data_IF_485011196735
#
_entry.id   IF_485011196735
#
_cell.length_a   1.000
_cell.length_b   1.000
_cell.length_c   1.000
_cell.angle_alpha   90.00
_cell.angle_beta   90.00
_cell.angle_gamma   90.00
#
_symmetry.space_group_name_H-M   'P 1'
#
loop_
_entity.id
_entity.type
_entity.pdbx_description
1 polymer ?
#
# COMPACT_ATOMS: atom_id res chain seq x y z
N UNK A 1 3.42 -10.65 6.01
CA UNK A 1 3.43 -9.50 6.36
C UNK A 1 2.67 -8.91 5.40
N UNK A 2 2.24 -8.16 5.13
CA UNK A 2 1.60 -7.16 3.54
C UNK A 2 2.32 -6.08 3.77
N UNK A 3 1.96 -5.14 2.53
CA UNK A 3 2.72 -4.11 2.53
C UNK A 3 1.53 -3.13 3.34
N UNK A 4 2.22 -1.66 2.83
CA UNK A 4 1.30 -0.30 2.92
C UNK A 4 -0.08 -0.48 2.18
N UNK A 5 -0.89 -0.43 2.53
CA UNK A 5 -2.38 -1.17 2.20
C UNK A 5 -2.92 -2.15 1.96
N UNK A 6 -2.04 -2.88 2.59
CA UNK A 6 -2.34 -4.05 2.79
C UNK A 6 -3.04 -5.28 3.70
N UNK A 7 -3.70 -4.16 4.55
CA UNK A 7 -4.48 -4.91 5.50
C UNK A 7 -5.79 -3.61 5.71
N UNK A 8 -6.96 -4.34 6.35
CA UNK A 8 -8.19 -3.39 6.96
C UNK A 8 -8.65 -3.32 7.66
N UNK A 9 -8.88 -2.07 8.35
CA UNK A 9 -9.60 -2.10 9.72
C UNK A 9 -11.07 -1.16 9.70
N UNK A 10 -12.24 -1.53 9.61
CA UNK A 10 -13.63 -0.24 8.97
C UNK A 10 -13.20 0.51 10.16
N UNK A 11 -12.94 0.86 10.99
CA UNK A 11 -13.41 1.87 12.24
C UNK A 11 -11.73 3.13 11.35
N UNK A 12 -10.61 2.32 11.37
CA UNK A 12 -9.62 2.96 10.94
C UNK A 12 -9.58 4.16 9.80
N UNK A 13 -10.12 2.85 8.80
CA UNK A 13 -10.41 3.23 6.83
C UNK A 13 -11.80 4.17 7.31
N UNK A 14 -12.75 3.50 7.39
CA UNK A 14 -14.20 4.12 6.84
C UNK A 14 -14.94 5.54 7.91
N UNK A 15 -13.81 5.14 9.40
CA UNK A 15 -14.95 6.51 10.12
C UNK A 15 -13.39 7.65 10.14
N UNK A 16 -12.23 7.56 9.96
CA UNK A 16 -11.06 7.64 10.02
C UNK A 16 -10.38 7.69 11.10
N UNK A 17 -10.70 6.69 12.27
CA UNK A 17 -9.97 6.43 13.83
C UNK A 17 -8.69 6.55 13.89
N UNK A 18 -8.01 7.00 14.21
CA UNK A 18 -6.86 7.31 14.61
C UNK A 18 -5.73 6.50 15.94
N UNK A 19 -6.95 5.98 16.74
CA UNK A 19 -6.68 5.75 18.24
C UNK A 19 -8.02 4.86 18.67
N UNK A 20 -7.53 3.66 19.34
CA UNK A 20 -9.02 3.02 20.90
C UNK A 20 -9.86 2.25 19.45
N UNK A 21 -9.26 1.67 17.91
CA UNK A 21 -9.67 0.79 17.36
C UNK A 21 -10.51 -0.33 18.33
N UNK A 22 -11.98 -0.88 18.38
CA UNK A 22 -12.26 -1.81 19.44
C UNK A 22 -11.92 -3.32 18.03
N UNK A 23 -11.89 -2.97 16.68
CA UNK A 23 -11.83 -4.30 16.31
C UNK A 23 -10.48 -4.66 15.52
N UNK A 24 -9.83 -5.36 15.45
CA UNK A 24 -8.87 -6.50 14.97
C UNK A 24 -8.27 -5.63 13.12
N UNK A 25 -7.42 -5.48 13.04
CA UNK A 25 -6.79 -5.55 11.59
C UNK A 25 -6.91 -7.09 11.08
N UNK A 26 -7.21 -6.97 9.96
CA UNK A 26 -7.85 -8.74 9.08
C UNK A 26 -7.55 -7.85 7.57
N UNK A 27 -7.22 -8.83 6.70
CA UNK A 27 -6.83 -8.65 5.47
C UNK A 27 -7.82 -7.87 4.48
N UNK A 28 -7.27 -7.31 3.21
CA UNK A 28 -7.99 -6.41 2.60
C UNK A 28 -9.01 -7.35 1.50
N UNK A 29 -9.98 -7.00 1.39
CA UNK A 29 -10.75 -7.60 -0.32
C UNK A 29 -9.21 -7.03 -1.33
N UNK A 30 -8.65 -5.83 -1.45
CA UNK A 30 -8.25 -5.42 -2.22
C UNK A 30 -6.62 -6.60 -2.07
N UNK A 31 -6.12 -6.75 -1.57
CA UNK A 31 -5.30 -7.70 -1.43
C UNK A 31 -4.91 -9.23 -1.01
N UNK A 32 -6.36 -9.05 -0.86
CA UNK A 32 -5.97 -11.20 -1.41
C UNK A 32 -5.68 -11.63 -2.35
N UNK A 33 -5.94 -11.16 -3.74
CA UNK A 33 -5.43 -11.71 -5.12
C UNK A 33 -3.71 -11.62 -5.31
N UNK A 34 -3.20 -10.55 -4.09
CA UNK A 34 -1.88 -10.35 -3.92
C UNK A 34 -1.36 -11.23 -3.04
N UNK A 35 -1.54 -11.52 -1.71
CA UNK A 35 -1.16 -12.41 -0.78
C UNK A 35 -1.64 -13.59 -0.72
N UNK A 36 -3.19 -14.43 -1.05
CA UNK A 36 -3.75 -15.43 -1.16
C UNK A 36 -2.51 -16.91 -1.79
N UNK A 37 -2.05 -16.41 -2.56
CA UNK A 37 -0.94 -17.19 -3.57
C UNK A 37 0.15 -17.47 -2.73
N UNK A 38 0.50 -16.71 -2.32
CA UNK A 38 1.56 -17.28 -1.15
C UNK A 38 0.92 -17.91 0.08
N UNK A 39 0.07 -17.59 0.95
CA UNK A 39 -0.70 -18.04 2.10
C UNK A 39 -1.34 -19.35 1.53
N UNK A 40 -1.50 -19.41 0.35
CA UNK A 40 -2.24 -21.10 -0.01
C UNK A 40 -1.03 -21.64 -0.11
N UNK A 41 -0.01 -21.64 -0.60
CA UNK A 41 1.45 -22.43 -0.80
C UNK A 41 2.18 -22.44 0.18
N UNK A 42 2.14 -22.06 1.47
CA UNK A 42 2.86 -22.30 2.42
C UNK A 42 2.70 -23.49 3.23
N UNK A 43 1.63 -23.96 3.25
CA UNK A 43 1.17 -25.66 3.59
C UNK A 43 1.65 -26.38 2.92
N UNK A 44 1.96 -26.33 1.76
CA UNK A 44 2.61 -27.62 0.90
C UNK A 44 3.96 -27.90 1.49
N UNK A 45 4.87 -26.28 1.69
CA UNK A 45 6.36 -26.56 2.37
C UNK A 45 5.92 -26.80 4.14
N UNK A 46 4.94 -27.88 4.60
CA UNK A 46 4.71 -28.32 5.58
C UNK A 46 4.79 -27.45 6.87
N UNK A 47 4.52 -26.46 6.66
CA UNK A 47 4.39 -24.97 7.47
C UNK A 47 2.71 -24.31 7.72
N UNK A 48 2.92 -24.07 8.65
CA UNK A 48 1.52 -23.09 8.98
C UNK A 48 1.74 -21.37 8.88
N UNK A 49 0.53 -20.98 7.80
CA UNK A 49 0.49 -19.77 7.59
C UNK A 49 0.47 -18.81 8.73
N UNK A 50 0.61 -17.66 9.10
CA UNK A 50 0.49 -16.76 10.26
C UNK A 50 0.78 -15.02 10.09
N UNK A 51 -0.87 -15.18 9.12
CA UNK A 51 -0.73 -13.74 8.16
C UNK A 51 -1.03 -12.94 9.73
N UNK A 52 -0.27 -11.83 9.55
CA UNK A 52 -0.14 -10.46 10.56
C UNK A 52 -0.28 -9.32 9.52
N UNK A 53 -1.69 -8.89 10.31
CA UNK A 53 -2.26 -7.94 9.68
C UNK A 53 -2.23 -6.68 11.10
N UNK A 54 -1.99 -5.57 10.04
CA UNK A 54 -1.45 -4.47 11.56
C UNK A 54 -1.71 -2.99 10.60
N UNK A 55 -1.50 -2.12 11.53
CA UNK A 55 -1.95 -1.00 11.03
C UNK A 55 -1.40 -0.09 10.45
N UNK A 56 -0.88 -0.17 9.13
CA UNK A 56 -0.08 0.62 8.15
C UNK A 56 -0.08 1.97 8.08
N UNK A 57 -0.61 2.89 8.63
CA UNK A 57 -0.85 3.86 8.67
C UNK A 57 -0.39 4.58 10.16
N UNK A 58 0.63 3.74 10.99
CA UNK A 58 1.36 3.90 12.11
C UNK A 58 2.82 3.85 11.66
N UNK A 59 3.40 4.14 12.34
CA UNK A 59 5.16 3.85 12.10
C UNK A 59 5.76 2.44 12.59
N UNK A 60 6.05 1.88 11.30
CA UNK A 60 6.95 0.31 11.48
C UNK A 60 7.36 -0.09 12.97
N UNK A 61 7.83 1.14 13.66
CA UNK A 61 8.52 0.78 15.02
C UNK A 61 6.85 0.73 15.60
N UNK A 62 5.93 1.15 15.91
CA UNK A 62 5.01 0.83 16.74
C UNK A 62 4.26 -0.32 16.12
N UNK A 63 4.29 -0.93 15.34
CA UNK A 63 4.10 -2.00 14.95
C UNK A 63 4.44 -3.48 15.38
N UNK A 64 6.12 -3.32 15.18
CA UNK A 64 7.20 -3.82 15.91
C UNK A 64 7.11 -4.64 17.26
N UNK A 65 6.08 -3.79 17.98
CA UNK A 65 5.58 -4.46 19.48
C UNK A 65 4.61 -5.33 19.44
N UNK A 66 3.54 -4.88 18.32
CA UNK A 66 2.10 -5.88 18.27
C UNK A 66 3.03 -6.93 17.74
N UNK A 67 3.54 -7.07 17.02
CA UNK A 67 4.45 -8.52 16.10
C UNK A 67 4.81 -9.00 17.13
N UNK A 68 5.48 -8.61 18.54
CA UNK A 68 6.26 -9.69 19.39
C UNK A 68 5.26 -10.16 19.99
N UNK A 69 3.93 -9.35 20.33
CA UNK A 69 3.46 -10.13 20.68
C UNK A 69 2.08 -10.73 20.09
N UNK A 70 2.07 -10.77 18.79
CA UNK A 70 1.69 -11.84 17.47
C UNK A 70 2.44 -13.01 18.00
N UNK A 71 3.77 -12.83 17.94
CA UNK A 71 4.63 -14.10 17.80
C UNK A 71 4.67 -14.90 19.50
N UNK A 72 4.84 -14.24 20.49
CA UNK A 72 4.74 -14.95 21.82
C UNK A 72 3.01 -15.28 21.82
N UNK A 73 1.87 -14.76 21.07
CA UNK A 73 0.89 -15.54 21.05
C UNK A 73 0.31 -16.60 20.18
N UNK A 74 1.63 -16.99 19.30
CA UNK A 74 1.31 -18.14 18.42
C UNK A 74 2.74 -19.03 18.64
N UNK A 75 3.71 -18.70 19.60
CA UNK A 75 4.70 -19.86 19.76
C UNK A 75 4.49 -20.12 21.38
N UNK A 76 5.22 -21.30 21.38
CA UNK A 76 5.61 -21.77 22.87
C UNK A 76 7.39 -21.05 23.36
N UNK A 77 7.63 -21.14 24.57
CA UNK A 77 8.88 -20.59 25.03
C UNK A 77 10.07 -21.78 24.16
N UNK A 78 10.92 -20.41 23.47
CA UNK A 78 11.83 -20.61 22.82
C UNK A 78 11.07 -21.60 21.36
N UNK A 79 10.09 -21.68 20.68
CA UNK A 79 9.81 -21.59 19.48
C UNK A 79 10.04 -20.49 18.68
N UNK A 80 10.72 -20.63 17.47
CA UNK A 80 11.01 -19.61 16.72
C UNK A 80 10.06 -19.76 15.32
N UNK A 81 9.78 -18.59 14.54
CA UNK A 81 8.62 -18.53 13.51
C UNK A 81 9.97 -18.19 12.11
N UNK A 82 9.46 -18.32 11.00
CA UNK A 82 10.09 -17.46 9.82
C UNK A 82 9.33 -16.77 9.04
N UNK A 83 10.22 -15.28 8.99
CA UNK A 83 8.89 -14.33 8.99
C UNK A 83 9.14 -13.76 7.24
N UNK A 84 8.09 -13.36 6.85
CA UNK A 84 8.47 -13.00 5.03
C UNK A 84 7.82 -11.74 5.22
N UNK A 85 8.09 -10.64 4.89
CA UNK A 85 7.80 -9.52 5.05
C UNK A 85 8.17 -8.40 3.47
N UNK A 86 6.76 -8.48 2.98
CA UNK A 86 6.58 -7.38 1.57
C UNK A 86 6.99 -6.17 1.84
N UNK A 87 7.28 -5.49 1.24
CA UNK A 87 7.15 -3.82 0.94
C UNK A 87 7.46 -3.29 2.59
N UNK A 88 6.24 -2.22 2.75
CA UNK A 88 6.43 -1.99 4.29
C UNK A 88 6.25 -3.00 5.39
N UNK A 89 5.81 -4.03 4.88
CA UNK A 89 5.80 -5.38 5.67
C UNK A 89 7.14 -5.99 6.33
N UNK A 90 8.04 -5.83 5.58
CA UNK A 90 9.80 -6.51 5.71
C UNK A 90 10.49 -4.93 6.63
N UNK A 91 9.39 -4.05 6.65
CA UNK A 91 10.21 -2.83 7.70
C UNK A 91 9.33 -3.06 8.90
N UNK A 92 8.35 -3.58 9.20
CA UNK A 92 7.86 -3.73 10.42
C UNK A 92 8.57 -4.87 11.05
N UNK A 93 9.58 -6.15 10.34
CA UNK A 93 9.93 -7.09 10.57
C UNK A 93 11.09 -6.69 11.04
N UNK A 94 12.00 -5.57 9.84
CA UNK A 94 13.18 -4.84 10.58
C UNK A 94 13.19 -4.32 12.30
N UNK A 95 12.33 -3.51 12.25
CA UNK A 95 12.07 -2.75 13.47
C UNK A 95 12.04 -3.45 14.35
N UNK A 96 11.70 -4.74 14.43
CA UNK A 96 11.26 -5.64 15.40
C UNK A 96 12.52 -6.21 15.70
N UNK A 97 13.37 -6.64 14.65
CA UNK A 97 14.61 -7.55 14.86
C UNK A 97 15.67 -6.53 15.54
N UNK A 98 15.69 -5.33 15.13
CA UNK A 98 16.35 -4.23 14.83
C UNK A 98 16.07 -3.95 16.93
N UNK A 99 14.99 -4.41 17.39
CA UNK A 99 14.54 -4.12 18.86
C UNK A 99 14.86 -5.26 19.52
N UNK A 100 14.81 -6.30 19.21
CA UNK A 100 14.68 -7.98 19.89
C UNK A 100 16.23 -8.69 19.61
N UNK A 101 16.87 -7.87 19.05
CA UNK A 101 18.31 -8.90 18.36
C UNK A 101 18.44 -10.30 18.85
N UNK A 102 18.81 -10.33 19.75
CA UNK A 102 19.16 -12.23 20.06
C UNK A 102 18.04 -12.78 20.56
N UNK A 103 17.21 -11.95 21.23
CA UNK A 103 16.23 -12.63 22.18
C UNK A 103 15.03 -12.45 20.52
N UNK A 104 15.18 -12.44 19.24
CA UNK A 104 14.11 -12.65 18.45
C UNK A 104 13.57 -13.90 18.46
N UNK A 105 11.80 -13.92 18.79
CA UNK A 105 11.22 -15.16 18.49
C UNK A 105 11.06 -15.36 16.71
N UNK A 106 12.27 -14.86 15.99
CA UNK A 106 12.19 -14.69 14.21
C UNK A 106 13.35 -15.56 13.97
N UNK A 107 13.44 -16.86 13.66
CA UNK A 107 15.06 -17.44 13.24
C UNK A 107 15.30 -17.57 11.47
N UNK A 108 14.17 -16.99 10.96
CA UNK A 108 14.87 -16.66 9.33
C UNK A 108 13.65 -15.21 8.87
N UNK A 109 14.21 -14.54 8.29
CA UNK A 109 13.73 -13.32 7.85
C UNK A 109 13.84 -13.44 6.36
N UNK A 110 12.86 -13.34 5.36
CA UNK A 110 12.98 -13.04 3.89
C UNK A 110 12.23 -11.65 3.70
N UNK A 111 13.07 -10.49 3.49
CA UNK A 111 12.66 -9.04 2.72
C UNK A 111 11.87 -9.38 1.36
N UNK A 112 10.96 -8.76 1.00
CA UNK A 112 10.38 -9.16 -0.24
C UNK A 112 10.37 -7.74 -0.81
N UNK A 113 10.96 -6.92 -1.62
CA UNK A 113 10.85 -5.75 -2.33
C UNK A 113 10.68 -4.73 -1.42
N UNK A 114 11.16 -4.74 0.05
CA UNK A 114 11.16 -3.39 1.24
C UNK A 114 11.81 -2.68 0.99
N UNK A 115 11.68 -0.86 1.17
CA UNK A 115 12.23 0.17 0.68
C UNK A 115 12.99 0.13 2.41
N UNK A 116 14.23 -0.27 2.68
CA UNK A 116 15.08 -0.02 3.36
C UNK A 116 15.83 1.10 3.44
N UNK A 117 15.81 2.30 2.57
CA UNK A 117 15.96 3.13 1.75
C UNK A 117 15.26 3.74 1.89
N UNK A 118 14.19 4.12 2.01
CA UNK A 118 12.75 4.52 1.47
C UNK A 118 12.52 4.70 -0.08
N UNK A 119 11.24 4.94 -0.89
CA UNK A 119 11.00 4.87 -1.46
C UNK A 119 10.50 6.38 -2.54
N UNK A 120 10.83 6.76 -3.46
CA UNK A 120 10.74 8.32 -3.68
C UNK A 120 9.33 8.77 -3.77
N UNK A 121 8.64 7.98 -3.98
CA UNK A 121 7.09 7.98 -4.54
C UNK A 121 6.32 8.19 -2.93
N UNK A 122 6.66 8.44 -1.70
CA UNK A 122 6.48 9.31 -0.82
C UNK A 122 6.23 10.74 -0.84
N UNK A 123 7.16 10.92 -1.29
CA UNK A 123 7.23 12.67 -1.26
C UNK A 123 6.32 13.40 -1.59
N UNK A 124 5.35 12.99 -2.62
CA UNK A 124 3.84 14.00 -3.12
C UNK A 124 3.37 13.96 -2.18
N UNK A 125 3.23 12.91 -1.18
CA UNK A 125 1.96 12.98 -0.01
C UNK A 125 2.71 13.42 0.99
N UNK A 126 3.79 13.42 1.37
CA UNK A 126 4.13 14.09 2.62
C UNK A 126 4.74 15.31 2.90
N UNK A 127 4.77 15.97 0.98
CA UNK A 127 4.87 17.32 1.16
C UNK A 127 3.99 18.23 0.55
N UNK A 128 2.82 17.35 0.29
CA UNK A 128 1.83 18.17 -0.61
C UNK A 128 0.45 17.69 -0.51
N UNK A 129 0.11 16.09 0.14
CA UNK A 129 -0.93 15.36 0.08
C UNK A 129 -1.33 14.86 -0.89
N UNK A 130 -0.33 15.18 -2.42
CA UNK A 130 -0.69 14.73 -3.53
C UNK A 130 -0.08 13.02 -3.53
N UNK A 131 -1.39 12.06 -4.17
CA UNK A 131 -1.06 10.46 -4.20
C UNK A 131 -0.46 10.14 -4.83
N UNK A 132 1.00 9.87 -5.29
CA UNK A 132 1.42 9.09 -6.49
C UNK A 132 1.65 7.69 -6.31
N UNK A 133 1.89 6.82 -7.40
CA UNK A 133 2.04 5.40 -7.05
C UNK A 133 0.98 4.55 -7.32
N UNK A 134 0.81 2.89 -6.90
CA UNK A 134 0.08 2.36 -7.29
C UNK A 134 -1.37 2.53 -7.06
N UNK A 135 -2.47 1.80 -7.98
CA UNK A 135 -4.15 2.45 -7.83
C UNK A 135 -4.68 1.57 -6.34
N UNK A 136 -4.19 0.80 -6.03
CA UNK A 136 -4.99 0.08 -4.75
C UNK A 136 -4.30 1.53 -3.25
N UNK A 137 -2.76 1.46 -3.58
CA UNK A 137 -2.39 3.11 -2.37
C UNK A 137 -3.33 3.94 -2.83
N UNK A 138 -3.76 4.39 -4.22
CA UNK A 138 -4.62 5.38 -4.35
C UNK A 138 -5.69 5.22 -4.09
N UNK A 139 -6.48 4.24 -4.07
CA UNK A 139 -8.03 4.16 -3.41
C UNK A 139 -7.54 4.27 -2.20
N UNK A 140 -7.18 3.57 -1.47
CA UNK A 140 -6.85 3.75 -0.44
C UNK A 140 -6.42 5.34 0.37
N UNK A 141 -5.85 6.04 -0.21
CA UNK A 141 -5.42 7.33 0.65
C UNK A 141 -6.73 8.32 0.28
N UNK A 142 -7.26 7.66 -1.22
CA UNK A 142 -8.66 8.59 -1.61
C UNK A 142 -9.42 8.63 -0.46
N UNK A 143 -9.65 7.32 0.00
CA UNK A 143 -10.86 6.54 1.02
C UNK A 143 -10.58 7.73 2.42
N UNK A 144 -9.19 7.21 2.41
CA UNK A 144 -8.86 7.97 3.88
C UNK A 144 -9.28 9.51 3.45
N UNK A 145 -8.61 10.47 2.47
CA UNK A 145 -9.03 11.43 2.51
C UNK A 145 -10.52 12.02 2.41
N UNK A 146 -11.25 11.10 2.04
CA UNK A 146 -12.45 12.30 1.58
C UNK A 146 -13.62 11.30 3.13
N UNK A 147 -13.11 10.37 3.46
CA UNK A 147 -13.73 10.16 5.11
C UNK A 147 -13.86 10.50 6.09
N UNK A 148 -12.05 10.82 6.11
CA UNK A 148 -11.76 12.22 7.47
C UNK A 148 -12.17 13.35 6.76
N UNK A 149 -12.59 13.54 5.33
CA UNK A 149 -12.87 15.02 5.75
C UNK A 149 -14.50 14.92 6.09
N UNK A 150 -15.25 13.87 5.85
CA UNK A 150 -16.50 13.93 6.46
C UNK A 150 -16.61 13.63 7.94
N UNK A 151 -15.53 12.96 8.50
CA UNK A 151 -15.41 13.16 10.09
C UNK A 151 -14.83 14.00 10.79
N UNK A 152 -15.03 15.42 10.34
CA UNK A 152 -14.62 16.78 11.20
C UNK A 152 -12.86 17.35 10.77
N UNK A 153 -12.40 16.66 9.84
CA UNK A 153 -11.45 17.14 9.31
C UNK A 153 -11.57 18.65 8.67
N UNK A 154 -13.02 19.08 8.40
CA UNK A 154 -13.08 20.15 7.14
C UNK A 154 -12.29 21.36 7.27
N UNK A 155 -11.80 21.87 6.14
CA UNK A 155 -10.65 23.20 6.26
C UNK A 155 -9.41 22.77 6.72
N UNK A 156 -9.18 21.48 6.86
CA UNK A 156 -7.73 20.96 6.82
C UNK A 156 -7.11 20.25 5.51
N UNK A 157 -6.08 20.49 5.53
CA UNK A 157 -5.54 20.39 3.80
C UNK A 157 -5.05 19.01 4.06
N UNK A 158 -4.78 18.03 2.91
CA UNK A 158 -4.49 16.64 2.58
C UNK A 158 -3.28 16.56 3.23
N UNK A 159 -2.16 17.37 2.94
CA UNK A 159 -0.90 17.09 3.62
C UNK A 159 -1.07 17.25 4.79
N UNK A 160 -1.62 17.68 5.85
CA UNK A 160 -2.27 17.74 6.95
C UNK A 160 -3.05 16.58 7.51
N UNK A 161 -3.87 16.05 6.94
CA UNK A 161 -4.52 15.06 6.83
C UNK A 161 -3.70 13.59 6.72
N UNK A 162 -3.09 13.61 5.89
CA UNK A 162 -2.02 12.23 5.89
C UNK A 162 -1.35 12.53 6.74
N UNK A 163 -0.24 13.35 7.15
CA UNK A 163 0.49 13.44 7.88
C UNK A 163 -0.02 13.45 9.63
N UNK A 164 -1.24 13.35 9.80
CA UNK A 164 -1.83 12.77 10.99
C UNK A 164 -2.25 11.28 11.07
N UNK A 165 -2.73 11.39 10.12
CA UNK A 165 -3.70 9.71 9.35
C UNK A 165 -2.91 8.65 9.14
N UNK A 166 -1.81 8.93 8.45
CA UNK A 166 -0.99 8.45 8.05
C UNK A 166 0.44 8.32 8.39
N UNK A 167 1.35 8.81 9.60
CA UNK A 167 2.48 9.64 9.44
C UNK A 167 3.76 8.28 8.64
N UNK A 168 3.08 6.79 8.74
CA UNK A 168 4.12 5.99 8.25
C UNK A 168 4.72 6.37 6.65
N UNK A 169 3.93 7.15 6.08
CA UNK A 169 4.32 8.11 4.69
C UNK A 169 5.52 8.39 5.15
N UNK A 170 5.91 9.29 6.26
CA UNK A 170 7.29 9.89 6.84
C UNK A 170 8.32 8.95 6.73
N UNK A 171 7.98 7.89 7.72
CA UNK A 171 9.11 6.33 7.82
C UNK A 171 9.28 5.86 5.89
N UNK A 172 8.89 6.22 4.84
CA UNK A 172 9.07 5.88 3.52
C UNK A 172 9.52 6.46 2.67
N UNK A 173 9.94 8.15 3.24
CA UNK A 173 10.99 8.93 2.68
C UNK A 173 12.19 8.45 2.11
N UNK A 174 12.82 8.60 1.02
CA UNK A 174 14.31 7.89 1.00
C UNK A 174 14.99 8.63 2.29
N UNK A 175 16.19 7.85 2.01
CA UNK A 175 17.41 8.19 3.07
C UNK A 175 18.53 8.70 2.29
N UNK A 176 18.28 8.45 1.06
CA UNK A 176 19.04 9.17 -0.26
C UNK A 176 18.99 9.98 -0.97
N UNK A 177 19.81 10.83 -1.69
CA UNK A 177 19.43 11.90 -2.42
C UNK A 177 18.54 12.13 -3.63
N UNK A 178 17.40 12.23 -3.97
CA UNK A 178 16.42 11.90 -4.68
C UNK A 178 15.45 13.03 -5.13
N UNK A 179 15.91 14.25 -4.73
CA UNK A 179 15.24 15.69 -5.45
C UNK A 179 16.28 16.05 -6.06
N UNK A 180 16.23 16.44 -7.52
CA UNK A 180 16.72 17.52 -8.75
C UNK A 180 16.43 18.63 -8.91
N UNK A 181 17.59 19.63 -8.51
CA UNK A 181 17.00 21.02 -8.66
C UNK A 181 17.00 21.39 -10.09
N UNK A 182 16.06 21.99 -10.80
CA UNK A 182 15.93 21.91 -12.68
C UNK A 182 16.69 22.87 -12.99
N UNK A 183 17.29 23.82 -12.73
CA UNK A 183 17.99 25.00 -12.58
C UNK A 183 19.30 24.83 -12.62
N UNK A 184 20.16 24.28 -11.59
CA UNK A 184 21.54 23.93 -11.18
C UNK A 184 21.57 22.49 -11.98
N UNK A 185 20.46 21.22 -12.72
CA UNK A 185 20.76 19.94 -12.47
C UNK A 185 21.45 19.26 -11.69
N UNK A 186 21.32 19.42 -10.24
CA UNK A 186 22.31 19.09 -9.07
C UNK A 186 21.21 18.03 -8.07
N UNK A 187 22.10 17.07 -7.89
CA UNK A 187 20.69 16.21 -6.79
C UNK A 187 20.76 16.82 -5.06
N UNK A 188 19.80 17.30 -4.42
CA UNK A 188 19.83 18.09 -3.20
C UNK A 188 19.43 17.39 -2.27
N UNK A 189 19.61 17.30 -0.94
CA UNK A 189 19.43 16.75 0.36
C UNK A 189 18.20 17.70 0.64
N UNK A 190 17.00 16.65 0.69
CA UNK A 190 15.80 17.66 1.38
C UNK A 190 15.83 17.45 3.31
N UNK A 191 15.65 18.86 3.52
CA UNK A 191 15.97 19.48 4.32
C UNK A 191 14.52 19.19 5.32
N UNK A 192 13.05 19.56 4.97
CA UNK A 192 11.79 19.60 5.72
C UNK A 192 11.03 17.65 5.50
N UNK A 193 11.69 16.75 4.21
CA UNK A 193 10.78 15.95 3.83
C UNK A 193 11.91 14.79 4.22
N UNK A 194 11.92 14.84 5.72
CA UNK A 194 13.45 13.71 6.11
C UNK A 194 12.73 12.52 6.61
N UNK A 195 13.03 11.00 6.36
CA UNK A 195 12.92 9.73 6.96
C UNK A 195 12.74 10.02 8.69
N UNK A 196 12.19 10.11 9.66
CA UNK A 196 12.94 9.49 10.73
C UNK A 196 13.83 8.41 11.21
N UNK A 197 13.55 7.57 10.80
CA UNK A 197 14.31 6.24 11.26
C UNK A 197 15.10 6.11 10.47
N UNK A 198 15.08 5.35 8.82
CA UNK A 198 15.87 5.26 8.45
C UNK A 198 17.27 5.92 8.15
N UNK A 199 17.34 7.17 8.12
CA UNK A 199 18.90 7.61 8.44
C UNK A 199 19.65 7.50 9.63
N UNK A 200 19.06 6.81 10.43
CA UNK A 200 19.96 6.08 11.61
C UNK A 200 20.69 5.08 11.08
N UNK A 201 20.55 4.04 10.34
CA UNK A 201 21.39 3.31 10.44
C UNK A 201 20.96 2.11 9.11
N UNK A 202 21.87 1.56 8.67
CA UNK A 202 21.65 0.80 7.69
C UNK A 202 21.15 -0.47 8.45
N UNK A 203 19.98 -1.56 8.37
CA UNK A 203 19.65 -2.65 9.04
C UNK A 203 20.89 -3.27 9.44
N UNK A 204 21.66 -2.98 10.54
CA UNK A 204 22.79 -3.77 11.29
C UNK A 204 23.01 -5.49 11.37
N UNK A 205 23.48 -5.59 10.66
CA UNK A 205 23.44 -7.48 10.14
C UNK A 205 25.08 -7.48 10.49
N UNK A 206 25.56 -8.66 11.31
CA UNK A 206 24.52 -9.88 11.67
C UNK A 206 23.71 -9.79 12.42
N UNK A 207 22.18 -10.30 12.60
CA UNK A 207 21.29 -10.68 14.15
C UNK A 207 21.42 -12.21 14.35
N UNK A 208 22.10 -12.07 15.72
CA UNK A 208 22.23 -13.78 16.55
C UNK A 208 21.52 -14.68 16.02
N UNK A 209 21.60 -15.42 15.29
CA UNK A 209 20.77 -16.60 15.33
C UNK A 209 19.86 -16.78 14.18
N UNK A 210 19.86 -15.04 13.82
CA UNK A 210 18.80 -14.60 12.33
C UNK A 210 19.14 -14.88 11.23
N UNK A 211 18.66 -16.10 10.56
CA UNK A 211 18.94 -15.56 8.87
C UNK A 211 18.65 -14.70 8.33
N UNK A 212 18.96 -13.67 7.43
CA UNK A 212 18.13 -12.93 7.17
C UNK A 212 18.89 -12.65 5.02
N UNK A 213 18.10 -12.99 4.41
CA UNK A 213 17.81 -12.24 3.30
C UNK A 213 16.91 -11.46 2.62
N UNK A 214 16.64 -10.94 1.37
CA UNK A 214 16.20 -10.25 0.56
C UNK A 214 16.27 -10.64 -0.44
N UNK A 215 14.88 -10.95 -1.36
CA UNK A 215 14.56 -10.72 -2.00
C UNK A 215 13.48 -9.55 -2.92
N UNK A 216 14.73 -8.81 -4.03
CA UNK A 216 14.00 -7.63 -4.90
C UNK A 216 13.92 -7.94 -6.29
N UNK A 217 13.27 -6.64 -6.98
CA UNK A 217 12.41 -7.11 -8.47
C UNK A 217 14.08 -5.79 -9.06
N UNK A 218 13.70 -6.28 -10.41
CA UNK A 218 14.14 -5.17 -11.74
C UNK A 218 13.67 -5.51 -12.68
N UNK A 219 13.94 -4.97 -13.96
CA UNK A 219 13.41 -4.78 -15.19
C UNK A 219 12.14 -3.69 -15.44
N UNK A 220 11.75 -3.03 -14.10
CA UNK A 220 10.80 -2.34 -13.92
C UNK A 220 10.97 -0.55 -13.65
N UNK A 221 10.26 0.08 -14.82
CA UNK A 221 10.67 1.73 -14.85
C UNK A 221 10.57 1.88 -13.22
N UNK A 222 10.97 2.57 -12.01
CA UNK A 222 11.31 2.37 -10.91
C UNK A 222 11.30 3.84 -10.44
N UNK A 223 11.07 5.09 -10.07
CA UNK A 223 11.06 6.11 -9.74
C UNK A 223 12.63 6.26 -8.84
N UNK A 224 13.29 6.88 -9.31
CA UNK A 224 14.53 7.24 -8.84
C UNK A 224 14.94 8.70 -8.50
N UNK A 225 14.57 9.50 -9.19
CA UNK A 225 14.56 10.98 -8.93
C UNK A 225 13.26 11.85 -9.39
N UNK A 226 13.17 13.09 -8.76
CA UNK A 226 12.32 13.91 -8.87
C UNK A 226 12.76 15.43 -8.85
N UNK A 227 13.11 15.83 -10.61
CA UNK A 227 13.28 16.71 -10.87
C UNK A 227 12.32 17.91 -10.26
N UNK A 228 12.72 18.96 -9.68
CA UNK A 228 12.07 19.72 -8.69
C UNK A 228 12.17 21.35 -8.91
N UNK A 229 11.52 22.05 -9.40
CA UNK A 229 11.43 23.86 -9.28
C UNK A 229 10.94 24.11 -7.79
N UNK A 230 11.65 25.83 -7.34
CA UNK A 230 10.88 26.23 -6.02
C UNK A 230 9.65 26.67 -6.20
N UNK A 231 8.72 26.07 -5.00
CA UNK A 231 7.36 26.17 -5.29
C UNK A 231 6.46 28.18 -5.30
N UNK A 232 5.67 28.19 -5.73
CA UNK A 232 5.41 29.52 -5.54
C UNK A 232 4.84 30.50 -4.31
N UNK A 233 4.84 31.23 -4.32
CA UNK A 233 4.02 32.28 -2.83
C UNK A 233 3.04 31.50 -2.30
N UNK A 234 2.38 31.10 -2.53
CA UNK A 234 0.66 30.44 -2.32
C UNK A 234 1.35 29.35 -1.76
N UNK A 235 2.02 28.71 -2.37
CA UNK A 235 2.52 26.91 -1.89
C UNK A 235 3.29 27.25 -0.62
N UNK A 236 4.41 28.18 -0.85
CA UNK A 236 5.15 28.30 0.23
C UNK A 236 4.50 28.78 1.46
N UNK A 237 3.43 29.79 1.45
CA UNK A 237 2.54 30.09 2.49
C UNK A 237 1.73 28.65 3.19
N UNK A 238 1.31 28.16 2.27
CA UNK A 238 0.68 26.76 2.58
C UNK A 238 2.06 25.77 3.18
N UNK A 239 3.00 25.82 2.91
CA UNK A 239 4.56 24.97 3.28
C UNK A 239 4.05 23.83 2.96
N UNK A 240 3.71 24.01 1.84
CA UNK A 240 3.80 22.48 0.68
C UNK A 240 5.12 22.60 -0.54
N UNK A 241 5.48 21.79 -0.73
CA UNK A 241 6.79 21.67 -1.82
C UNK A 241 8.39 22.69 -0.97
N UNK A 242 8.30 22.40 0.51
CA UNK A 242 9.19 23.10 0.92
C UNK A 242 11.10 22.60 0.51
N UNK A 243 10.68 21.52 0.19
CA UNK A 243 12.27 20.74 -0.74
C UNK A 243 11.99 20.97 -1.80
N UNK A 244 10.88 21.38 -3.09
CA UNK A 244 10.79 21.61 -4.27
C UNK A 244 9.50 20.86 -4.75
N UNK A 245 8.65 21.85 -5.50
CA UNK A 245 7.65 21.55 -6.07
C UNK A 245 7.90 20.20 -7.43
N UNK A 246 7.41 19.15 -7.65
CA UNK A 246 7.58 18.09 -9.01
C UNK A 246 7.22 18.99 -9.75
N UNK A 247 8.21 18.56 -11.34
CA UNK A 247 7.88 18.95 -12.60
C UNK A 247 7.98 17.96 -14.13
N UNK A 248 7.97 17.02 -13.15
CA UNK A 248 8.49 14.93 -14.33
C UNK A 248 9.44 14.24 -12.84
N UNK A 249 9.12 12.74 -13.50
CA UNK A 249 9.64 11.93 -13.16
C UNK A 249 10.34 11.27 -13.95
N UNK A 250 11.85 11.02 -13.17
CA UNK A 250 13.01 10.37 -13.50
C UNK A 250 13.03 8.93 -13.10
N UNK A 251 12.65 8.09 -14.00
CA UNK A 251 12.65 6.43 -13.81
C UNK A 251 14.03 5.79 -14.05
N UNK A 252 14.15 4.73 -13.17
CA UNK A 252 15.07 3.55 -13.45
C UNK A 252 15.02 1.81 -13.64
N UNK A 253 15.25 1.69 -14.36
CA UNK A 253 14.65 -0.18 -14.56
C UNK A 253 15.25 -0.90 -13.61
N UNK A 254 16.36 -0.24 -12.65
CA UNK A 254 16.97 -1.35 -11.75
C UNK A 254 16.26 -1.19 -10.15
N UNK A 255 14.78 -1.74 -10.54
CA UNK A 255 13.73 -1.69 -9.50
C UNK A 255 12.38 -2.68 -10.01
N UNK A 256 11.38 -2.73 -9.02
CA UNK A 256 10.47 -3.52 -9.03
C UNK A 256 9.45 -2.60 -9.33
N UNK A 257 9.64 -1.00 -10.26
CA UNK A 257 8.09 -0.26 -10.05
C UNK A 257 7.44 -0.06 -9.37
N UNK A 258 8.64 0.02 -8.21
CA UNK A 258 7.89 0.61 -6.31
C UNK A 258 9.19 1.39 -6.08
N UNK A 259 9.76 0.16 -5.23
CA UNK A 259 11.08 0.39 -4.63
C UNK A 259 12.51 0.04 -5.58
N UNK A 260 13.33 1.02 -5.57
CA UNK A 260 14.67 0.93 -6.30
C UNK A 260 15.19 0.01 -5.86
N UNK A 261 16.22 -1.18 -6.67
CA UNK A 261 16.97 -2.26 -6.30
C UNK A 261 18.18 -1.86 -5.20
N UNK A 262 18.47 -0.30 -5.29
CA UNK A 262 19.38 -0.32 -4.10
C UNK A 262 18.63 0.32 -2.83
N UNK A 263 17.50 0.60 -3.09
CA UNK A 263 16.51 0.23 -1.65
C UNK A 263 16.29 -0.39 -0.58
N UNK A 264 15.97 -1.84 -2.09
CA UNK A 264 15.50 -3.41 -1.19
C UNK A 264 16.71 -3.94 -0.70
N UNK A 265 18.05 -3.79 -1.22
CA UNK A 265 19.10 -4.46 -0.56
C UNK A 265 19.11 -4.31 1.07
N UNK A 266 19.50 -5.61 1.09
CA UNK A 266 20.12 -5.07 2.73
C UNK A 266 21.68 -5.54 2.96
N UNK A 267 22.23 -4.67 3.14
CA UNK A 267 23.94 -4.66 3.36
C UNK A 267 24.37 -6.31 4.03
N UNK A 268 25.21 -6.96 3.75
CA UNK A 268 25.84 -8.13 4.31
C UNK A 268 24.33 -9.38 5.06
N UNK A 269 23.14 -8.88 4.07
CA UNK A 269 22.36 -10.61 3.88
C UNK A 269 22.67 -10.97 2.83
N UNK A 270 22.13 -12.18 2.25
CA UNK A 270 21.38 -12.90 0.89
C UNK A 270 20.65 -12.17 0.23
N UNK A 271 21.16 -11.47 -0.75
CA UNK A 271 20.13 -10.38 -1.50
C UNK A 271 20.29 -11.06 -3.13
N UNK A 272 18.46 -11.91 -3.06
CA UNK A 272 18.41 -12.22 -4.72
C UNK A 272 17.39 -11.55 -5.21
N UNK A 273 17.95 -11.32 -6.46
CA UNK A 273 17.27 -10.41 -7.48
C UNK A 273 16.45 -11.50 -8.37
N UNK A 274 15.02 -10.69 -8.47
CA UNK A 274 14.31 -11.03 -9.52
C UNK A 274 13.59 -10.69 -10.76
N UNK A 275 13.35 -11.00 -11.83
CA UNK A 275 12.99 -9.70 -13.15
C UNK A 275 11.46 -9.75 -12.90
N UNK A 276 10.86 -9.65 -11.43
CA UNK A 276 9.06 -8.98 -11.19
C UNK A 276 8.93 -8.03 -10.86
N UNK A 277 7.88 -7.43 -11.50
CA UNK A 277 7.70 -6.08 -10.38
C UNK A 277 7.01 -6.26 -9.24
N UNK A 278 6.61 -4.82 -8.40
CA UNK A 278 6.40 -5.42 -6.85
C UNK A 278 5.79 -6.12 -6.29
N UNK A 279 4.63 -6.21 -7.06
CA UNK A 279 3.31 -7.03 -6.82
C UNK A 279 4.00 -8.78 -7.05
N UNK A 280 4.33 -8.86 -8.08
CA UNK A 280 4.75 -10.44 -8.65
C UNK A 280 6.01 -10.84 -7.89
N UNK A 281 6.96 -10.29 -7.20
CA UNK A 281 7.98 -10.63 -5.96
C UNK A 281 6.92 -11.54 -5.05
N UNK A 282 5.96 -11.67 -4.54
CA UNK A 282 5.03 -12.36 -3.64
C UNK A 282 3.94 -12.19 -3.67
N UNK A 283 3.62 -12.98 -5.34
CA UNK A 283 2.57 -13.34 -5.63
C UNK A 283 2.52 -14.42 -7.07
N UNK A 284 3.68 -14.42 -7.53
CA UNK A 284 3.69 -14.89 -8.92
C UNK A 284 4.56 -16.12 -8.56
N UNK A 285 4.20 -17.24 -9.27
CA UNK A 285 5.19 -18.65 -8.39
C UNK A 285 6.27 -18.43 -9.09
N UNK A 286 7.02 -17.57 -9.77
CA UNK A 286 8.83 -17.55 -9.78
C UNK A 286 8.67 -17.16 -8.46
N UNK A 287 8.50 -15.80 -8.07
CA UNK A 287 8.51 -14.87 -6.95
C UNK A 287 8.43 -15.96 -5.39
N UNK A 288 7.16 -16.71 -5.21
CA UNK A 288 6.84 -17.74 -4.15
C UNK A 288 8.11 -18.42 -4.01
N UNK A 289 8.03 -19.25 -4.76
CA UNK A 289 9.56 -20.40 -5.24
C UNK A 289 11.29 -19.48 -4.83
N UNK A 290 10.94 -18.42 -5.20
CA UNK A 290 12.30 -17.96 -4.79
C UNK A 290 12.40 -17.75 -2.96
N UNK A 291 11.38 -17.20 -2.58
CA UNK A 291 10.93 -16.93 -0.97
C UNK A 291 11.36 -18.26 -0.30
N UNK A 292 10.51 -19.63 -1.00
CA UNK A 292 10.62 -20.83 -0.31
C UNK A 292 12.39 -21.25 -0.25
N UNK A 293 13.16 -21.49 -1.09
CA UNK A 293 14.30 -21.38 -1.52
C UNK A 293 15.00 -20.73 -0.86
N UNK A 294 15.06 -19.64 -0.53
CA UNK A 294 16.13 -18.22 0.04
C UNK A 294 15.25 -19.13 2.02
N UNK A 295 14.23 -19.78 2.03
CA UNK A 295 13.74 -20.11 3.46
C UNK A 295 14.68 -21.57 4.08
N UNK A 296 15.00 -22.10 2.77
CA UNK A 296 15.64 -23.37 2.85
C UNK A 296 14.17 -24.66 2.42
N UNK A 297 13.26 -24.20 2.53
CA UNK A 297 11.67 -25.42 2.20
C UNK A 297 11.46 -25.70 0.61
N UNK A 298 11.44 -27.15 0.89
CA UNK A 298 11.01 -27.72 -0.89
C UNK A 298 9.83 -27.14 -1.06
N UNK A 299 9.95 -27.10 -2.06
CA UNK A 299 8.18 -26.58 -3.23
C UNK A 299 8.46 -26.58 -4.15
N UNK A 300 7.47 -27.89 -4.63
CA UNK A 300 7.46 -28.50 -6.01
C UNK A 300 6.61 -27.45 -7.00
N UNK A 301 7.38 -27.12 -7.70
CA UNK A 301 6.45 -26.15 -8.98
C UNK A 301 5.83 -26.43 -9.79
N UNK A 302 4.63 -27.17 -9.53
CA UNK A 302 3.64 -27.22 -11.20
C UNK A 302 4.46 -26.74 -12.09
N UNK A 303 4.44 -27.17 -13.01
CA UNK A 303 4.89 -26.71 -14.06
C UNK A 303 3.84 -26.46 -15.18
N UNK A 304 2.95 -25.03 -14.27
CA UNK A 304 2.21 -23.71 -15.00
C UNK A 304 3.14 -23.07 -15.99
N UNK A 305 2.97 -22.87 -16.61
CA UNK A 305 3.60 -21.61 -17.51
C UNK A 305 3.28 -20.47 -16.17
N UNK A 306 4.38 -19.68 -15.89
CA UNK A 306 4.18 -18.63 -15.32
C UNK A 306 3.48 -17.52 -15.95
N UNK A 307 2.35 -17.68 -15.65
CA UNK A 307 1.43 -16.74 -16.18
C UNK A 307 1.57 -15.54 -15.56
N UNK A 308 2.62 -14.36 -16.06
CA UNK A 308 2.78 -13.05 -16.09
C UNK A 308 1.22 -12.53 -15.59
N UNK A 309 0.73 -12.42 -14.61
CA UNK A 309 -0.66 -11.42 -14.55
C UNK A 309 0.10 -10.07 -15.13
N UNK A 310 0.02 -9.63 -15.88
CA UNK A 310 0.34 -8.32 -16.20
C UNK A 310 -0.47 -7.30 -15.93
N UNK A 311 0.25 -6.50 -15.60
CA UNK A 311 -0.14 -4.99 -15.24
C UNK A 311 -1.16 -4.93 -13.95
N UNK A 312 -0.62 -4.17 -13.06
CA UNK A 312 -1.09 -3.40 -11.90
C UNK A 312 -2.19 -3.01 -12.44
N UNK A 313 -3.41 -2.37 -11.89
CA UNK A 313 -4.30 -2.03 -12.64
C UNK A 313 -4.21 -0.66 -13.06
N UNK A 314 -4.38 -0.31 -14.40
CA UNK A 314 -4.06 1.51 -14.46
C UNK A 314 -5.34 1.77 -14.17
N UNK A 315 -6.35 1.49 -13.78
CA UNK A 315 -7.76 2.30 -13.23
C UNK A 315 -8.59 1.69 -12.63
N UNK A 316 -9.58 2.24 -11.39
CA UNK A 316 -10.43 1.41 -10.72
C UNK A 316 -11.29 2.43 -10.83
N UNK A 317 -12.39 1.89 -10.81
CA UNK A 317 -13.88 1.86 -10.11
C UNK A 317 -14.45 0.93 -9.22
N UNK A 318 -14.56 2.50 -7.77
CA UNK A 318 -14.69 2.09 -6.55
C UNK A 318 -16.04 2.89 -5.89
N UNK A 319 -16.72 2.06 -5.18
CA UNK A 319 -18.17 2.31 -4.56
C UNK A 319 -17.78 2.10 -2.83
N UNK A 320 -18.23 3.16 -2.59
CA UNK A 320 -18.10 3.27 -0.80
C UNK A 320 -19.10 3.32 -0.06
N UNK A 321 -19.83 2.68 1.03
CA UNK A 321 -20.77 2.88 1.75
C UNK A 321 -20.72 2.58 3.20
N UNK A 322 -20.94 2.83 4.23
CA UNK A 322 -20.75 2.99 5.50
C UNK A 322 -21.59 2.45 6.09
N UNK A 323 -22.67 2.75 5.63
CA UNK A 323 -24.04 2.41 6.37
C UNK A 323 -24.90 2.05 5.44
N UNK A 324 -24.85 1.27 5.21
CA UNK A 324 -26.00 0.36 3.59
C UNK A 324 -24.77 -0.93 3.03
N UNK A 325 -25.49 -1.96 2.91
CA UNK A 325 -25.25 -3.03 2.06
C UNK A 325 -25.51 -2.71 0.44
N UNK A 326 -24.28 -3.15 -0.67
CA UNK A 326 -25.07 -2.96 -1.83
C UNK A 326 -24.25 -3.87 -2.70
N UNK A 327 -25.31 -4.12 -4.08
CA UNK A 327 -24.71 -4.28 -5.66
C UNK A 327 -24.45 -3.89 -6.41
N UNK A 328 -23.69 -4.46 -7.55
CA UNK A 328 -23.33 -3.65 -8.61
C UNK A 328 -23.36 -5.03 -9.22
N UNK A 329 -24.35 -4.94 -10.74
CA UNK A 329 -23.93 -5.15 -11.85
C UNK A 329 -22.59 -4.32 -12.62
N UNK A 330 -21.77 -5.44 -13.48
CA UNK A 330 -21.32 -4.60 -13.94
C UNK A 330 -21.74 -4.12 -15.63
N UNK A 331 -20.58 -3.91 -16.31
CA UNK A 331 -20.78 -3.69 -17.67
C UNK A 331 -20.99 -4.67 -18.18
N UNK A 332 -20.37 -6.13 -17.91
CA UNK A 332 -20.86 -7.62 -18.41
C UNK A 332 -22.07 -8.30 -18.35
N UNK A 333 -22.54 -7.33 -17.51
CA UNK A 333 -23.84 -8.03 -16.29
C UNK A 333 -23.28 -9.02 -15.40
N UNK A 334 -22.03 -9.16 -14.74
CA UNK A 334 -21.58 -9.52 -13.42
C UNK A 334 -22.28 -9.13 -12.11
N UNK A 335 -22.70 -9.86 -11.72
CA UNK A 335 -22.95 -9.24 -10.10
C UNK A 335 -22.10 -8.97 -9.19
N UNK A 336 -22.21 -8.48 -8.32
CA UNK A 336 -20.90 -8.38 -7.26
C UNK A 336 -21.62 -7.52 -5.91
N UNK A 337 -21.31 -8.03 -4.65
CA UNK A 337 -22.19 -7.53 -3.59
C UNK A 337 -21.20 -6.74 -2.96
N UNK A 338 -21.18 -5.79 -2.43
CA UNK A 338 -20.11 -5.07 -1.22
C UNK A 338 -19.60 -5.65 -0.34
N UNK A 339 -18.27 -5.94 -0.09
CA UNK A 339 -17.38 -7.08 1.22
C UNK A 339 -16.49 -5.34 1.93
N UNK A 340 -16.62 -5.76 2.66
CA UNK A 340 -15.97 -4.44 3.91
C UNK A 340 -16.53 -3.18 3.35
N UNK A 341 -17.75 -3.24 3.18
CA UNK A 341 -18.18 -1.84 2.44
C UNK A 341 -17.69 -1.00 1.48
N UNK A 342 -17.36 -1.86 0.43
CA UNK A 342 -16.55 -1.50 -0.86
C UNK A 342 -16.81 -2.37 -2.00
N UNK A 343 -17.28 -2.11 -2.90
CA UNK A 343 -16.53 -2.84 -4.45
C UNK A 343 -15.99 -2.14 -4.85
N UNK A 344 -14.82 -2.56 -5.57
CA UNK A 344 -13.81 -2.01 -6.61
C UNK A 344 -14.07 -3.03 -7.62
N UNK A 345 -13.82 -2.28 -8.63
CA UNK A 345 -13.71 -2.83 -10.22
C UNK A 345 -12.26 -2.26 -10.49
N UNK A 346 -10.86 -3.13 -10.71
CA UNK A 346 -10.03 -3.27 -11.62
C UNK A 346 -10.43 -2.85 -12.87
N UNK A 347 -9.52 -2.00 -13.64
CA UNK A 347 -10.12 -1.91 -15.37
C UNK A 347 -10.99 -2.03 -15.56
N UNK A 348 -11.58 -1.32 -15.36
CA UNK A 348 -13.33 -1.39 -15.40
C UNK A 348 -13.74 -0.59 -17.09
N UNK A 349 -14.49 -1.77 -17.66
CA UNK A 349 -14.61 -1.32 -18.96
C UNK A 349 -15.23 0.28 -19.36
N UNK A 350 -15.53 0.44 -20.41
CA UNK A 350 -16.49 1.79 -20.49
C UNK A 350 -18.20 1.62 -20.62
N UNK A 351 -19.07 2.35 -20.01
CA UNK A 351 -20.11 1.65 -19.70
C UNK A 351 -21.02 2.10 -18.05
N UNK A 352 -22.34 1.33 -18.83
CA UNK A 352 -23.35 1.52 -17.53
C UNK A 352 -23.08 0.41 -16.45
N UNK A 353 -22.58 0.80 -15.37
CA UNK A 353 -22.76 0.49 -14.26
C UNK A 353 -24.13 0.46 -13.18
N UNK A 354 -24.93 -0.87 -12.52
CA UNK A 354 -26.28 -0.97 -12.01
C UNK A 354 -25.61 -0.56 -10.24
N UNK A 355 -25.97 0.14 -9.82
CA UNK A 355 -25.50 -0.47 -8.39
C UNK A 355 -26.92 -0.07 -7.53
N UNK A 356 -27.34 -1.28 -6.90
CA UNK A 356 -28.17 -1.42 -6.01
C UNK A 356 -28.07 -1.24 -4.54
N UNK A 357 -28.69 -0.39 -3.75
CA UNK A 357 -28.45 0.33 -2.63
C UNK A 357 -29.74 -0.47 -1.80
N UNK A 358 -29.43 -1.37 -0.80
CA UNK A 358 -30.22 -1.90 0.07
C UNK A 358 -30.60 -0.45 1.26
N UNK A 359 -31.88 -0.89 1.98
CA UNK A 359 -32.24 0.02 2.41
C UNK A 359 -31.25 0.37 3.86
N UNK A 360 -30.97 1.64 4.53
CA UNK A 360 -30.66 1.92 5.19
C UNK A 360 -31.71 2.25 6.44
N UNK A 361 -31.18 2.09 7.84
CA UNK A 361 -31.99 2.16 8.89
C UNK A 361 -31.91 3.93 9.34
N UNK A 362 -30.67 4.22 8.71
CA UNK A 362 -30.47 5.88 8.48
C UNK A 362 -30.65 6.40 7.66
N UNK A 363 -30.19 8.13 7.75
CA UNK A 363 -30.12 8.91 6.33
C UNK A 363 -28.37 7.94 5.82
N UNK A 364 -28.03 7.69 4.67
CA UNK A 364 -26.53 6.87 4.19
C UNK A 364 -26.53 7.79 3.31
N UNK A 365 -25.13 7.63 2.63
CA UNK A 365 -24.05 8.01 2.05
C UNK A 365 -23.30 7.07 1.33
N UNK A 366 -23.01 7.20 -0.03
CA UNK A 366 -21.90 6.18 -0.80
C UNK A 366 -21.03 7.24 -1.92
N UNK A 367 -20.25 6.85 -1.65
CA UNK A 367 -19.13 7.41 -2.39
C UNK A 367 -18.63 6.64 -3.50
N UNK A 368 -18.48 7.74 -5.15
CA UNK A 368 -18.32 6.82 -6.59
C UNK A 368 -16.51 7.53 -6.14
N UNK A 369 -15.49 6.79 -6.39
CA UNK A 369 -13.83 7.29 -6.49
C UNK A 369 -13.89 6.14 -7.96
N UNK A 370 -13.31 7.43 -9.07
CA UNK A 370 -12.76 6.52 -10.23
C UNK A 370 -11.61 7.23 -10.14
N UNK A 371 -10.60 5.90 -10.54
CA UNK A 371 -9.19 6.02 -10.84
C UNK A 371 -9.03 6.30 -12.28
N UNK A 372 -7.90 7.34 -12.94
CA UNK A 372 -8.63 6.67 -14.44
C UNK A 372 -7.05 6.25 -14.80
N UNK A 373 -6.55 5.51 -15.94
CA UNK A 373 -5.02 5.43 -16.51
C UNK A 373 -4.43 6.46 -16.64
N UNK A 374 -4.47 8.08 -16.72
CA UNK A 374 -3.63 9.21 -16.81
C UNK A 374 -3.35 9.53 -15.17
N UNK A 375 -3.68 8.81 -14.40
CA UNK A 375 -3.46 9.17 -12.72
C UNK A 375 -4.65 10.14 -12.35
N UNK A 376 -5.56 10.13 -13.25
CA UNK A 376 -6.28 11.56 -12.14
C UNK A 376 -7.58 10.82 -11.76
N UNK A 377 -7.56 11.34 -10.29
CA UNK A 377 -8.65 11.03 -9.59
C UNK A 377 -9.72 12.02 -9.16
N UNK A 378 -11.15 10.96 -9.78
CA UNK A 378 -12.33 11.90 -9.62
C UNK A 378 -13.05 11.24 -8.46
N UNK A 379 -13.87 11.95 -7.29
CA UNK A 379 -14.85 11.30 -6.86
C UNK A 379 -15.87 12.03 -6.47
N UNK A 380 -16.92 11.46 -6.01
CA UNK A 380 -18.45 12.04 -5.62
C UNK A 380 -19.36 11.31 -4.47
N UNK A 381 -19.59 12.24 -3.60
CA UNK A 381 -20.50 11.38 -2.82
C UNK A 381 -22.05 12.04 -3.41
N UNK A 382 -22.93 10.87 -3.07
CA UNK A 382 -24.93 10.90 -3.45
C UNK A 382 -25.27 10.47 -1.75
N UNK A 383 -26.21 11.06 -1.69
CA UNK A 383 -27.04 10.94 -0.55
C UNK A 383 -28.24 10.02 -1.28
N UNK A 384 -28.32 8.81 0.26
CA UNK A 384 -29.16 8.04 -0.28
C UNK A 384 -31.14 7.92 1.04
N UNK A 385 -32.25 8.42 1.00
CA UNK A 385 -33.04 8.18 1.13
C UNK A 385 -33.14 7.37 2.07
N UNK A 386 -33.42 7.41 3.14
CA UNK A 386 -33.63 6.28 4.61
C UNK A 386 -34.23 5.44 4.11
N UNK A 387 -34.81 4.05 4.51
CA UNK A 387 -35.61 3.06 4.34
C UNK A 387 -36.27 2.80 2.86
N UNK A 388 -35.25 3.03 2.05
CA UNK A 388 -35.49 2.80 0.57
C UNK A 388 -34.65 2.18 -0.16
N UNK A 389 -34.92 0.83 -0.78
CA UNK A 389 -33.94 0.67 -1.83
C UNK A 389 -33.83 1.41 -2.86
N UNK A 390 -32.75 1.90 -3.26
CA UNK A 390 -32.34 2.59 -4.33
C UNK A 390 -32.10 1.84 -5.83
N UNK A 391 -31.94 2.07 -6.98
CA UNK A 391 -31.27 1.44 -8.18
C UNK A 391 -30.56 2.90 -8.91
N UNK A 392 -29.29 2.62 -9.64
CA UNK A 392 -28.80 4.10 -9.56
C UNK A 392 -28.05 3.92 -10.91
N UNK A 393 -27.95 4.54 -11.67
CA UNK A 393 -26.84 3.75 -13.24
C UNK A 393 -26.14 4.79 -13.25
N UNK A 394 -24.29 4.52 -13.27
CA UNK A 394 -22.90 5.26 -13.35
C UNK A 394 -22.74 4.66 -14.80
N UNK A 395 -22.37 6.00 -15.42
CA UNK A 395 -21.57 6.10 -17.00
C UNK A 395 -20.26 6.03 -16.73
N UNK A 396 -19.47 5.07 -16.45
CA UNK A 396 -18.34 4.83 -16.40
C UNK A 396 -17.62 4.95 -17.84
N UNK A 397 -16.42 6.67 -17.85
CA UNK A 397 -16.04 6.84 -19.50
C UNK A 397 -14.32 7.29 -19.19
N UNK A 398 -13.66 6.09 -19.80
CA UNK A 398 -11.89 6.91 -19.73
C UNK A 398 -11.88 8.09 -20.62
N UNK A 399 -12.51 8.08 -21.70
CA UNK A 399 -12.51 9.17 -22.73
C UNK A 399 -12.42 10.32 -22.18
N UNK A 400 -13.84 10.63 -21.92
CA UNK A 400 -14.19 11.76 -21.37
C UNK A 400 -14.91 11.50 -20.04
N UNK A 401 -14.56 11.56 -19.04
CA UNK A 401 -14.53 11.46 -17.75
C UNK A 401 -14.84 12.49 -17.09
N UNK A 402 -16.27 12.20 -16.16
CA UNK A 402 -17.08 13.06 -15.22
C UNK A 402 -17.05 12.63 -13.94
N UNK A 403 -17.20 13.64 -13.19
CA UNK A 403 -17.15 13.58 -11.76
C UNK A 403 -17.97 13.29 -10.87
N UNK A 404 -19.38 13.47 -11.46
CA UNK A 404 -21.04 13.11 -11.90
C UNK A 404 -21.07 11.93 -13.14
N UNK A 405 -21.01 11.49 -12.49
CA UNK A 405 -20.93 9.82 -13.17
C UNK A 405 -22.60 9.45 -13.10
N UNK A 406 -23.82 9.56 -12.65
CA UNK A 406 -24.86 9.19 -12.17
C UNK A 406 -25.64 9.62 -13.46
N UNK A 407 -26.46 8.85 -13.90
CA UNK A 407 -27.58 8.55 -15.00
C UNK A 407 -28.53 8.85 -14.70
N UNK A 408 -29.79 9.42 -15.18
CA UNK A 408 -30.93 9.71 -14.94
C UNK A 408 -31.75 8.22 -15.98
#
# INVERSE_FOLDING_TARGET
>A
MPGLAGSFNWEAIFLCRTSNLLTPWTSWILSNEIYDPIIAAIPDTGMTPLPFYYDWRKDPRDNALKLKQFIESKTVPGEKVFAIGHSMGGLVIRAYLEAEQSESGISKFISVGSPHLGAADSYPTWSAGQVWGNTIWKLAATIIEVRCWRSGYHGISDKEIFRSVIPSVQTLLPSFKFLRDKKSDELKTAQFSQNPWLPNGLFQLPIPEVYVAALYGTGQQTLSEIPVKDANRAEQILGIWQDGKPVGKTGNTVGDGTVLALSALIPDAINRQANLNHIDLIKADEGISEIFNLLGLQYGVSDSEAKNSDVNPTSMLAIISGETKFSMVDSDGRIRGSEQGLIAISDPKDGIYTLTLEPADSQASFTVIQILPNDKILWREYDQKSGVRSTKKLNFNRVSPREDILVN
#
